data_IF_408758780889
#
_entry.id   IF_408758780889
#
_cell.length_a   1.000
_cell.length_b   1.000
_cell.length_c   1.000
_cell.angle_alpha   90.00
_cell.angle_beta   90.00
_cell.angle_gamma   90.00
#
_symmetry.space_group_name_H-M   'P 1'
#
loop_
_entity.id
_entity.type
_entity.pdbx_description
1 polymer ?
#
# COMPACT_ATOMS: atom_id res chain seq x y z
N UNK A 1 -60.00 -39.86 10.39
CA UNK A 1 -59.94 -38.78 9.69
C UNK A 1 -58.76 -37.81 9.97
N UNK A 2 -58.03 -38.05 10.15
CA UNK A 2 -56.58 -36.58 10.48
C UNK A 2 -55.86 -36.10 9.78
N UNK A 3 -56.15 -35.07 9.62
CA UNK A 3 -55.37 -34.21 8.42
C UNK A 3 -53.92 -33.86 9.32
N UNK A 4 -52.49 -34.21 8.87
CA UNK A 4 -51.09 -34.07 8.88
C UNK A 4 -51.34 -32.85 7.79
N UNK A 5 -51.34 -31.49 8.54
CA UNK A 5 -50.74 -30.45 8.10
C UNK A 5 -48.79 -30.28 7.38
N UNK A 6 -48.88 -30.34 5.99
CA UNK A 6 -47.16 -30.07 5.54
C UNK A 6 -47.21 -29.18 5.61
N UNK A 7 -46.16 -28.06 6.86
CA UNK A 7 -45.83 -27.10 6.74
C UNK A 7 -44.48 -27.00 5.50
N UNK A 8 -44.85 -26.35 4.47
CA UNK A 8 -43.76 -26.11 3.41
C UNK A 8 -42.79 -24.99 4.25
N UNK A 9 -41.63 -25.76 4.48
CA UNK A 9 -40.48 -23.78 4.76
C UNK A 9 -39.89 -23.85 3.21
N UNK A 10 -40.61 -22.62 2.97
CA UNK A 10 -40.13 -21.93 1.53
C UNK A 10 -38.59 -21.44 2.23
N UNK A 11 -37.49 -21.98 2.05
CA UNK A 11 -36.30 -21.73 2.44
C UNK A 11 -36.10 -20.56 1.05
N UNK A 12 -35.88 -19.33 1.53
CA UNK A 12 -35.08 -18.56 0.80
C UNK A 12 -34.01 -18.18 0.63
N UNK A 13 -33.81 -19.04 -1.10
CA UNK A 13 -32.06 -18.69 -1.22
C UNK A 13 -31.35 -17.31 -1.48
N UNK A 14 -31.09 -17.01 -0.50
CA UNK A 14 -29.96 -15.87 -0.82
C UNK A 14 -28.82 -16.22 -1.47
N UNK A 15 -29.12 -15.43 -3.08
CA UNK A 15 -28.27 -15.65 -3.97
C UNK A 15 -27.55 -14.02 -4.14
N UNK A 16 -26.28 -15.01 -2.92
CA UNK A 16 -25.48 -13.83 -2.92
C UNK A 16 -25.08 -13.35 -4.25
N UNK A 17 -25.14 -12.77 -4.93
CA UNK A 17 -24.52 -11.97 -6.04
C UNK A 17 -23.61 -11.22 -6.20
N UNK A 18 -22.59 -12.56 -6.80
CA UNK A 18 -20.82 -12.32 -6.44
C UNK A 18 -20.65 -11.30 -6.77
N UNK A 19 -19.53 -10.23 -6.56
CA UNK A 19 -19.26 -8.87 -6.61
C UNK A 19 -18.28 -9.31 -7.92
N UNK A 20 -18.70 -8.84 -8.87
CA UNK A 20 -18.05 -9.21 -10.21
C UNK A 20 -17.52 -7.58 -10.94
N UNK A 21 -16.77 -7.47 -9.96
CA UNK A 21 -15.05 -6.15 -10.36
C UNK A 21 -14.70 -6.83 -11.79
N UNK A 22 -14.10 -5.93 -12.45
CA UNK A 22 -13.31 -6.07 -13.56
C UNK A 22 -11.84 -7.35 -13.22
N UNK A 23 -12.45 -7.44 -11.96
CA UNK A 23 -11.15 -8.75 -11.90
C UNK A 23 -11.93 -9.88 -10.40
N UNK A 24 -11.39 -10.91 -10.95
CA UNK A 24 -11.96 -11.79 -9.92
C UNK A 24 -11.37 -11.82 -8.59
N UNK A 25 -11.43 -11.60 -7.59
CA UNK A 25 -10.55 -11.08 -6.27
C UNK A 25 -10.68 -12.74 -5.63
N UNK A 26 -11.85 -13.82 -5.59
CA UNK A 26 -12.24 -14.48 -5.33
C UNK A 26 -10.81 -15.64 -5.65
N UNK A 27 -10.69 -15.72 -6.62
CA UNK A 27 -9.58 -17.06 -8.09
C UNK A 27 -8.25 -16.33 -7.83
N UNK A 28 -8.27 -14.91 -8.39
CA UNK A 28 -7.51 -14.48 -8.95
C UNK A 28 -6.10 -13.77 -7.79
N UNK A 29 -5.12 -13.92 -8.32
CA UNK A 29 -4.06 -13.29 -7.42
C UNK A 29 -3.48 -11.76 -8.08
N UNK A 30 -3.46 -10.57 -6.79
CA UNK A 30 -3.20 -9.46 -7.32
C UNK A 30 -1.85 -9.37 -7.38
N UNK A 31 -0.95 -8.71 -8.65
CA UNK A 31 0.25 -9.13 -8.55
C UNK A 31 0.48 -6.91 -9.12
N UNK A 32 0.77 -6.01 -8.40
CA UNK A 32 0.51 -4.92 -8.78
C UNK A 32 1.96 -4.14 -8.13
N UNK A 33 2.32 -2.81 -8.46
CA UNK A 33 3.39 -1.96 -8.91
C UNK A 33 2.27 -0.65 -8.01
N UNK A 34 2.76 0.00 -6.87
CA UNK A 34 2.44 1.73 -7.14
C UNK A 34 2.97 2.46 -7.97
N UNK A 35 1.82 3.07 -8.29
CA UNK A 35 2.57 4.65 -9.28
C UNK A 35 2.95 6.19 -8.48
N UNK A 36 4.23 5.47 -7.27
CA UNK A 36 4.46 6.32 -6.42
C UNK A 36 5.29 7.73 -6.79
N UNK A 37 5.21 9.06 -5.90
CA UNK A 37 6.22 9.88 -6.85
C UNK A 37 5.86 10.77 -7.91
N UNK A 38 4.27 10.03 -8.64
CA UNK A 38 3.50 11.00 -9.44
C UNK A 38 3.01 12.09 -8.94
N UNK A 39 1.33 11.80 -8.30
CA UNK A 39 0.38 12.67 -8.13
C UNK A 39 0.50 12.99 -6.55
N UNK A 40 1.65 12.10 -5.66
CA UNK A 40 1.87 13.10 -5.07
C UNK A 40 3.38 12.97 -4.90
N UNK A 41 4.24 13.84 -4.32
CA UNK A 41 5.19 14.12 -4.38
C UNK A 41 6.12 13.43 -3.10
N UNK A 42 6.85 12.67 -2.73
CA UNK A 42 8.02 11.68 -1.82
C UNK A 42 9.24 12.35 -2.18
N UNK A 43 10.30 13.36 -1.47
CA UNK A 43 11.26 13.72 -1.66
C UNK A 43 12.40 13.06 -1.85
N UNK A 44 12.34 11.03 -1.68
CA UNK A 44 13.08 10.35 -1.41
C UNK A 44 13.07 9.36 -2.89
N UNK A 45 11.91 9.27 -3.68
CA UNK A 45 11.83 9.20 -4.75
C UNK A 45 11.66 9.66 -6.12
N UNK A 46 11.65 11.08 -5.77
CA UNK A 46 12.27 12.20 -6.87
C UNK A 46 12.92 13.48 -6.24
N UNK A 47 13.88 13.24 -5.04
CA UNK A 47 14.74 14.19 -4.93
C UNK A 47 15.37 15.01 -5.94
N UNK A 48 15.22 15.00 -7.20
CA UNK A 48 15.78 16.42 -8.09
C UNK A 48 14.49 17.48 -7.81
N UNK A 49 13.73 17.20 -7.49
CA UNK A 49 12.51 18.15 -7.57
C UNK A 49 13.04 19.29 -6.59
N UNK A 50 13.09 18.27 -5.18
CA UNK A 50 13.21 18.93 -3.91
C UNK A 50 14.62 19.47 -3.81
N UNK A 51 15.95 18.89 -4.67
CA UNK A 51 17.09 19.92 -4.84
C UNK A 51 16.90 20.66 -5.38
N UNK A 52 16.94 20.64 -6.65
CA UNK A 52 16.58 21.86 -7.65
C UNK A 52 16.05 22.53 -7.27
N UNK A 53 15.04 23.09 -6.24
CA UNK A 53 14.60 24.35 -5.49
C UNK A 53 15.82 25.19 -4.89
N UNK A 54 16.71 24.39 -4.38
CA UNK A 54 17.88 25.20 -3.38
C UNK A 54 17.74 25.45 -1.74
N UNK A 55 16.47 25.12 -1.60
CA UNK A 55 15.47 25.47 -0.49
C UNK A 55 15.44 24.41 0.62
N UNK A 56 16.53 23.89 1.68
CA UNK A 56 16.04 22.79 2.57
C UNK A 56 14.58 22.77 3.27
N UNK A 57 14.03 23.66 3.37
CA UNK A 57 12.63 23.65 4.04
C UNK A 57 11.77 23.22 2.77
N UNK A 58 11.82 23.10 1.84
CA UNK A 58 10.97 22.14 1.03
C UNK A 58 10.95 20.70 1.50
N UNK A 59 10.12 20.29 2.01
CA UNK A 59 10.25 18.95 2.65
C UNK A 59 9.25 17.29 2.17
N UNK A 60 8.15 18.86 1.58
CA UNK A 60 6.98 17.89 1.28
C UNK A 60 6.37 18.74 0.31
N UNK A 61 5.01 18.33 -0.06
CA UNK A 61 4.16 19.05 -1.61
C UNK A 61 3.91 20.21 -1.21
N UNK A 62 3.34 20.48 0.01
CA UNK A 62 2.86 21.32 0.75
C UNK A 62 3.76 22.61 0.59
N UNK A 63 4.63 22.16 1.20
CA UNK A 63 6.01 23.10 1.39
C UNK A 63 6.86 23.54 0.23
N UNK A 64 6.66 22.59 -1.04
CA UNK A 64 7.19 22.90 -2.20
C UNK A 64 6.14 24.32 -2.65
N UNK A 65 4.70 23.68 -2.85
CA UNK A 65 4.26 24.94 -3.36
C UNK A 65 3.83 25.97 -2.53
N UNK A 66 4.52 26.02 -1.25
CA UNK A 66 4.18 27.42 -0.50
C UNK A 66 6.02 28.20 -0.48
N UNK A 67 6.86 27.16 -0.43
CA UNK A 67 8.39 27.86 0.03
C UNK A 67 9.02 28.42 -1.42
N UNK A 68 8.06 28.50 -2.39
CA UNK A 68 8.51 29.12 -3.82
C UNK A 68 7.63 29.93 -5.02
N UNK A 69 7.88 30.37 -5.63
CA UNK A 69 6.96 31.01 -6.19
C UNK A 69 5.91 30.11 -7.23
N UNK A 70 4.96 30.56 -7.31
CA UNK A 70 3.89 29.19 -7.68
C UNK A 70 4.08 29.11 -9.10
N UNK A 71 4.21 30.13 -9.57
CA UNK A 71 4.73 29.83 -11.15
C UNK A 71 6.13 28.53 -11.27
N UNK A 72 6.66 28.89 -10.23
CA UNK A 72 7.85 27.68 -10.71
C UNK A 72 7.47 26.36 -10.03
N UNK A 73 6.89 26.27 -9.04
CA UNK A 73 6.05 25.07 -8.45
C UNK A 73 5.07 24.49 -9.71
N UNK A 74 4.52 25.16 -10.00
CA UNK A 74 3.36 25.11 -11.20
C UNK A 74 4.01 24.37 -12.46
N UNK A 75 5.43 24.96 -13.22
CA UNK A 75 5.76 24.53 -14.35
C UNK A 75 6.66 23.11 -13.78
N UNK A 76 6.99 23.18 -12.93
CA UNK A 76 8.21 21.95 -11.99
C UNK A 76 6.91 20.83 -12.01
N UNK A 77 5.70 20.84 -11.41
CA UNK A 77 4.48 19.77 -11.10
C UNK A 77 4.32 19.49 -12.33
N UNK A 78 4.05 20.62 -13.51
CA UNK A 78 3.51 20.20 -14.85
C UNK A 78 4.72 19.37 -15.63
N UNK A 79 5.48 19.59 -15.54
CA UNK A 79 6.53 18.99 -16.68
C UNK A 79 6.60 17.58 -15.73
N UNK A 80 6.33 17.36 -14.66
CA UNK A 80 6.96 16.24 -13.58
C UNK A 80 5.55 14.70 -14.40
N UNK A 81 4.37 15.66 -13.90
CA UNK A 81 3.53 14.84 -14.40
C UNK A 81 3.02 14.17 -15.44
N UNK A 82 3.82 15.48 -16.91
CA UNK A 82 3.62 14.85 -18.41
C UNK A 82 4.84 13.24 -18.44
N UNK A 83 6.24 13.47 -17.24
CA UNK A 83 7.40 12.58 -17.81
C UNK A 83 7.81 11.84 -16.69
N UNK A 84 6.79 11.84 -15.77
CA UNK A 84 7.56 11.01 -14.59
C UNK A 84 6.76 9.24 -14.85
N UNK A 85 5.51 9.84 -15.16
CA UNK A 85 4.85 8.12 -15.68
C UNK A 85 4.07 8.57 -16.93
N UNK A 86 4.40 7.19 -18.07
CA UNK A 86 3.75 7.39 -18.95
C UNK A 86 3.27 5.93 -19.49
N UNK A 87 2.19 6.08 -20.94
CA UNK A 87 1.69 4.71 -21.16
C UNK A 87 2.59 3.67 -21.75
N UNK A 88 3.95 3.98 -21.71
CA UNK A 88 4.75 3.17 -21.83
C UNK A 88 5.43 2.57 -20.25
N UNK A 89 5.58 3.38 -19.51
CA UNK A 89 5.69 2.50 -18.02
C UNK A 89 4.22 1.69 -18.00
N UNK A 90 2.72 1.96 -18.63
CA UNK A 90 1.89 0.72 -18.52
C UNK A 90 2.01 -0.34 -18.74
N UNK A 91 2.69 -0.10 -20.08
CA UNK A 91 2.99 -1.62 -20.82
C UNK A 91 4.21 -2.41 -20.69
N UNK A 92 5.27 -1.81 -20.49
CA UNK A 92 6.11 -2.19 -19.51
C UNK A 92 5.99 -3.02 -18.24
N UNK A 93 4.92 -2.10 -17.73
CA UNK A 93 4.23 -3.12 -16.14
C UNK A 93 3.63 -4.31 -16.45
N UNK A 94 2.65 -3.75 -17.56
CA UNK A 94 1.63 -5.40 -18.21
C UNK A 94 2.97 -6.39 -18.36
N UNK A 95 3.99 -6.08 -19.80
CA UNK A 95 5.07 -6.79 -19.96
C UNK A 95 5.78 -7.62 -18.27
N UNK A 96 5.97 -7.14 -17.47
CA UNK A 96 6.55 -7.98 -16.72
C UNK A 96 5.31 -8.77 -15.79
N UNK A 97 4.52 -8.64 -16.40
CA UNK A 97 3.31 -10.02 -16.03
C UNK A 97 2.63 -9.43 -14.85
N UNK A 98 2.80 -8.04 -14.89
CA UNK A 98 1.85 -7.67 -13.44
C UNK A 98 0.30 -7.94 -13.82
N UNK A 99 -0.77 -7.19 -12.90
CA UNK A 99 -2.25 -7.52 -13.52
C UNK A 99 -2.67 -5.61 -12.71
N UNK A 100 -1.45 -5.39 -11.65
CA UNK A 100 -2.44 -3.61 -10.94
C UNK A 100 -1.85 -2.90 -11.04
N UNK A 101 -2.10 -2.00 -10.94
CA UNK A 101 -1.82 -0.42 -10.58
C UNK A 101 -2.06 0.19 -9.60
N UNK A 102 -1.86 0.92 -8.03
CA UNK A 102 -2.29 1.38 -7.21
C UNK A 102 -2.06 2.95 -7.68
N UNK A 103 -2.64 3.88 -7.23
CA UNK A 103 -2.11 5.08 -7.80
C UNK A 103 -2.29 6.02 -6.68
N UNK A 104 -1.57 6.62 -5.81
CA UNK A 104 -1.51 7.61 -5.00
C UNK A 104 -1.89 9.15 -5.74
N UNK A 105 -2.92 9.16 -5.25
CA UNK A 105 -3.32 10.76 -5.63
C UNK A 105 -4.10 11.71 -4.48
N UNK A 106 -3.26 12.72 -3.92
CA UNK A 106 -3.69 13.87 -2.90
C UNK A 106 -5.05 14.53 -3.25
N UNK A 107 -6.07 14.64 -2.17
CA UNK A 107 -6.92 15.85 -2.26
C UNK A 107 -7.19 16.67 -2.77
N UNK A 108 -5.75 17.30 -2.25
CA UNK A 108 -6.12 18.64 -3.60
C UNK A 108 -5.67 19.01 -5.07
N UNK A 109 -6.10 17.52 -5.74
CA UNK A 109 -6.23 17.31 -7.05
C UNK A 109 -7.36 17.77 -7.36
N UNK A 110 -8.41 17.63 -6.58
CA UNK A 110 -9.68 18.03 -6.43
C UNK A 110 -10.28 19.24 -5.99
N UNK A 111 -10.03 19.01 -4.51
CA UNK A 111 -10.48 20.29 -3.88
C UNK A 111 -9.63 21.05 -3.10
N UNK A 112 -9.21 22.34 -2.93
CA UNK A 112 -8.60 23.39 -2.54
C UNK A 112 -8.58 24.67 -2.01
N UNK A 113 -8.94 24.67 -0.37
CA UNK A 113 -8.99 25.86 -0.30
C UNK A 113 -8.31 26.69 -0.06
N UNK A 114 -8.45 27.94 0.32
CA UNK A 114 -7.97 29.57 -0.36
C UNK A 114 -6.27 29.47 0.21
N UNK A 115 -6.00 28.77 1.53
CA UNK A 115 -4.99 29.03 2.41
C UNK A 115 -4.11 27.88 1.85
N UNK A 116 -4.70 27.11 1.43
CA UNK A 116 -3.62 25.39 0.90
C UNK A 116 -3.08 25.80 -0.06
N UNK A 117 -1.94 25.74 -0.20
CA UNK A 117 -0.84 26.26 -1.15
C UNK A 117 -0.55 25.48 -2.75
N UNK A 118 -0.97 24.10 -2.70
CA UNK A 118 -1.20 23.45 -3.93
C UNK A 118 -1.52 23.16 -5.50
N UNK A 119 -0.84 23.13 -6.05
CA UNK A 119 -0.82 23.15 -7.60
C UNK A 119 -2.00 22.27 -7.72
N UNK A 120 -3.42 22.24 -8.46
CA UNK A 120 -4.07 21.56 -9.15
C UNK A 120 -3.96 21.26 -10.69
N UNK A 121 -4.05 20.20 -10.99
CA UNK A 121 -4.00 19.93 -12.59
C UNK A 121 -4.05 18.12 -12.82
N UNK A 122 -3.99 17.50 -11.66
CA UNK A 122 -3.16 16.17 -11.36
C UNK A 122 -4.30 14.73 -11.85
N UNK A 123 -5.85 15.29 -11.56
CA UNK A 123 -6.87 14.51 -12.29
C UNK A 123 -6.82 14.34 -13.80
N UNK A 124 -6.50 14.89 -14.86
CA UNK A 124 -6.24 14.76 -16.43
C UNK A 124 -5.67 13.40 -16.50
N UNK A 125 -4.13 13.66 -15.74
CA UNK A 125 -3.15 12.14 -15.69
C UNK A 125 -3.75 10.93 -14.68
N UNK A 126 -4.97 10.96 -13.58
CA UNK A 126 -5.82 10.05 -12.82
C UNK A 126 -6.49 9.31 -14.61
N UNK A 127 -7.14 9.86 -15.54
CA UNK A 127 -7.79 9.71 -16.51
C UNK A 127 -7.06 9.50 -17.35
N UNK A 128 -5.98 9.99 -17.88
CA UNK A 128 -4.84 9.11 -18.34
C UNK A 128 -4.50 7.45 -17.77
N UNK A 129 -3.81 7.55 -16.37
CA UNK A 129 -3.62 6.39 -16.15
C UNK A 129 -4.52 4.85 -16.23
N UNK A 130 -6.03 5.57 -15.84
CA UNK A 130 -7.01 4.48 -16.34
C UNK A 130 -7.29 4.21 -18.07
N UNK A 131 -6.89 4.88 -18.37
CA UNK A 131 -6.65 4.40 -19.65
C UNK A 131 -5.84 4.16 -20.32
N UNK A 132 -4.77 4.33 -19.71
CA UNK A 132 -3.83 3.33 -20.30
C UNK A 132 -3.44 2.28 -19.94
N UNK A 133 -3.74 2.11 -18.46
CA UNK A 133 -4.09 0.58 -17.49
C UNK A 133 -5.11 -0.29 -18.62
N UNK A 134 -6.11 0.18 -18.92
CA UNK A 134 -7.28 -0.74 -19.72
C UNK A 134 -6.71 -0.90 -21.25
N UNK A 135 -5.84 -0.34 -21.67
CA UNK A 135 -5.20 -0.45 -23.14
C UNK A 135 -4.39 -1.58 -22.74
N UNK A 136 -3.67 -1.96 -21.42
CA UNK A 136 -2.62 -3.14 -21.30
C UNK A 136 -3.07 -4.10 -20.33
N UNK A 137 -4.54 -4.02 -20.29
CA UNK A 137 -5.50 -5.08 -19.58
C UNK A 137 -4.78 -4.88 -18.10
N UNK A 138 -4.60 -3.70 -17.21
CA UNK A 138 -4.03 -3.50 -16.09
C UNK A 138 -5.71 -2.85 -15.38
N UNK A 139 -5.65 -3.35 -14.48
CA UNK A 139 -6.24 -2.72 -13.10
C UNK A 139 -5.84 -1.74 -12.27
N UNK A 140 -6.66 -0.65 -12.08
CA UNK A 140 -6.69 0.59 -11.16
C UNK A 140 -6.65 0.68 -9.72
N UNK A 141 -6.27 0.42 -8.46
CA UNK A 141 -6.64 1.13 -7.21
C UNK A 141 -6.37 2.54 -7.20
N UNK A 142 -7.50 3.25 -7.12
CA UNK A 142 -7.47 4.79 -6.57
C UNK A 142 -6.91 5.20 -5.40
N UNK A 143 -6.29 5.23 -5.08
CA UNK A 143 -5.64 5.22 -3.63
C UNK A 143 -5.75 6.83 -3.08
N UNK A 144 -6.72 7.42 -2.59
CA UNK A 144 -6.57 8.82 -1.59
C UNK A 144 -5.39 8.92 -0.43
N UNK A 145 -4.21 9.51 -0.98
CA UNK A 145 -3.15 8.82 -0.30
C UNK A 145 -2.74 10.00 0.68
N UNK A 146 -3.74 11.59 0.06
CA UNK A 146 -3.47 12.56 1.20
C UNK A 146 -5.24 13.22 1.60
N UNK A 147 -5.46 13.33 2.90
CA UNK A 147 -6.40 13.79 3.13
C UNK A 147 -6.12 15.70 3.77
N UNK A 148 -7.25 16.39 3.63
CA UNK A 148 -7.28 17.86 4.46
C UNK A 148 -6.86 17.91 5.79
N UNK A 149 -5.58 18.35 6.29
CA UNK A 149 -5.25 18.41 7.51
C UNK A 149 -3.95 16.95 7.91
N UNK A 150 -4.10 16.58 7.12
CA UNK A 150 -3.12 14.91 7.60
C UNK A 150 -3.54 14.08 8.06
N UNK A 151 -3.46 12.99 7.87
CA UNK A 151 -3.98 11.41 8.45
C UNK A 151 -3.28 10.92 9.09
N UNK A 152 -1.22 11.41 8.89
CA UNK A 152 -0.44 10.66 9.31
C UNK A 152 0.75 11.38 10.03
N UNK A 153 0.80 12.43 9.89
CA UNK A 153 1.68 13.53 9.75
C UNK A 153 3.45 13.44 8.80
N UNK A 154 3.03 12.40 8.29
CA UNK A 154 4.29 12.25 7.24
C UNK A 154 4.00 12.91 5.87
N UNK A 155 5.67 12.84 4.84
CA UNK A 155 5.99 13.71 4.01
C UNK A 155 4.44 13.43 2.87
N UNK A 156 4.44 12.12 2.96
CA UNK A 156 3.62 11.38 2.18
C UNK A 156 1.75 12.33 1.88
N UNK A 157 1.55 12.03 2.97
CA UNK A 157 0.34 12.78 3.22
C UNK A 157 0.34 14.02 2.49
N UNK A 158 1.47 14.64 1.36
CA UNK A 158 1.47 15.52 1.31
C UNK A 158 1.68 17.15 2.16
N UNK A 159 1.42 17.11 3.59
CA UNK A 159 1.83 18.13 4.29
C UNK A 159 2.55 17.01 5.62
N UNK A 160 3.73 16.92 5.92
CA UNK A 160 4.74 16.71 6.52
C UNK A 160 4.26 17.41 8.17
N UNK A 161 3.92 17.24 9.38
CA UNK A 161 3.19 17.94 10.78
C UNK A 161 3.39 16.82 11.76
N UNK A 162 3.73 17.63 12.75
CA UNK A 162 3.66 16.67 14.18
C UNK A 162 2.61 16.81 14.83
N UNK A 163 1.75 16.98 14.41
CA UNK A 163 -0.02 17.18 14.67
C UNK A 163 -0.67 16.96 13.50
N UNK A 164 -1.37 16.00 13.33
CA UNK A 164 -2.24 15.47 11.88
C UNK A 164 -3.39 15.64 12.29
N UNK A 165 -4.41 16.85 11.65
CA UNK A 165 -5.67 17.58 12.15
C UNK A 165 -6.80 16.99 11.41
N UNK A 166 -6.78 16.24 10.26
CA UNK A 166 -7.95 16.08 9.83
C UNK A 166 -8.87 15.63 10.82
N UNK A 167 -8.93 14.68 11.73
CA UNK A 167 -10.00 14.21 12.71
C UNK A 167 -10.38 14.72 13.70
N UNK A 168 -10.00 15.83 13.83
CA UNK A 168 -10.40 17.26 14.43
C UNK A 168 -11.57 18.18 14.29
N UNK A 169 -11.42 17.92 12.51
CA UNK A 169 -12.47 18.72 11.82
C UNK A 169 -13.45 18.01 10.75
N UNK A 170 -14.32 17.89 11.39
CA UNK A 170 -15.58 17.40 10.54
C UNK A 170 -15.41 18.13 9.09
N UNK A 171 -15.50 19.63 8.90
CA UNK A 171 -15.03 19.80 7.53
C UNK A 171 -13.55 19.01 6.82
N UNK A 172 -12.89 18.66 7.20
CA UNK A 172 -11.97 17.72 6.67
C UNK A 172 -12.09 16.50 6.43
N UNK A 173 -12.94 15.61 7.48
CA UNK A 173 -13.39 14.73 6.93
C UNK A 173 -14.54 14.75 6.11
N UNK A 174 -15.24 15.76 5.96
CA UNK A 174 -16.29 16.21 4.81
C UNK A 174 -16.11 16.23 3.34
N UNK A 175 -14.81 17.29 3.39
CA UNK A 175 -13.80 17.36 2.08
C UNK A 175 -13.03 16.28 1.10
N UNK A 176 -12.69 14.96 2.39
CA UNK A 176 -12.10 14.01 2.03
C UNK A 176 -13.75 12.64 1.34
N UNK A 177 -14.42 12.56 2.41
CA UNK A 177 -15.74 11.86 1.81
C UNK A 177 -16.48 12.37 0.24
N UNK A 178 -16.26 13.78 0.18
CA UNK A 178 -16.76 14.12 -0.81
C UNK A 178 -15.90 13.71 -2.52
N UNK A 179 -14.74 13.86 -2.00
CA UNK A 179 -13.74 13.10 -3.21
C UNK A 179 -13.75 11.49 -3.27
N UNK A 180 -14.24 10.73 -2.50
CA UNK A 180 -14.32 9.78 -2.67
C UNK A 180 -16.32 9.10 -3.19
N UNK A 181 -17.01 10.12 -2.83
CA UNK A 181 -18.01 10.23 -3.50
C UNK A 181 -18.11 10.70 -5.32
N UNK A 182 -17.35 11.27 -5.03
CA UNK A 182 -16.99 12.19 -6.46
C UNK A 182 -16.31 10.82 -7.45
N UNK A 183 -14.77 10.05 -6.53
CA UNK A 183 -14.55 8.72 -7.08
C UNK A 183 -15.44 7.54 -7.16
N UNK A 184 -15.99 6.94 -6.66
CA UNK A 184 -16.97 6.01 -6.77
C UNK A 184 -17.90 6.22 -7.69
N UNK A 185 -18.87 7.58 -7.65
CA UNK A 185 -20.07 7.79 -9.23
C UNK A 185 -19.19 7.82 -10.08
N UNK A 186 -17.90 8.47 -10.46
CA UNK A 186 -17.13 8.30 -11.56
C UNK A 186 -17.03 7.08 -12.19
N UNK A 187 -16.54 6.31 -11.69
CA UNK A 187 -15.78 4.78 -11.80
C UNK A 187 -16.75 3.84 -11.42
N UNK A 188 -17.73 3.99 -11.02
CA UNK A 188 -19.04 2.56 -10.68
C UNK A 188 -19.03 1.66 -11.65
N UNK A 189 -19.15 1.95 -12.97
CA UNK A 189 -19.40 0.77 -14.15
C UNK A 189 -17.93 0.48 -14.94
N UNK A 190 -16.64 1.09 -14.56
CA UNK A 190 -15.49 0.93 -14.52
C UNK A 190 -15.40 -0.64 -14.36
N UNK A 191 -14.58 -1.14 -15.58
CA UNK A 191 -13.95 -2.72 -15.43
C UNK A 191 -12.73 -2.37 -15.09
N UNK A 192 -12.07 -1.35 -15.26
CA UNK A 192 -10.52 -1.12 -15.38
C UNK A 192 -10.06 -0.70 -13.96
N UNK A 193 -10.78 0.66 -13.39
CA UNK A 193 -10.99 0.77 -12.14
C UNK A 193 -11.91 -0.31 -10.85
N UNK A 194 -10.90 -0.88 -10.35
CA UNK A 194 -11.88 -2.33 -9.45
C UNK A 194 -11.83 -2.27 -7.98
N UNK A 195 -10.61 -1.01 -7.57
CA UNK A 195 -11.17 -0.33 -6.18
C UNK A 195 -11.02 0.93 -6.33
N UNK A 196 -11.33 1.58 -4.93
CA UNK A 196 -11.20 2.78 -4.32
C UNK A 196 -10.43 2.39 -2.52
N UNK A 197 -9.29 2.79 -2.29
CA UNK A 197 -8.63 2.98 -1.28
C UNK A 197 -9.10 4.14 -0.54
N UNK A 198 -10.04 4.24 0.38
CA UNK A 198 -10.25 5.69 0.77
C UNK A 198 -9.46 6.86 1.61
N UNK A 199 -8.52 6.42 2.25
CA UNK A 199 -7.45 6.95 2.99
C UNK A 199 -6.22 5.95 3.11
N UNK A 200 -4.87 6.26 2.40
CA UNK A 200 -3.94 5.92 2.91
C UNK A 200 -3.11 5.97 4.78
N UNK A 201 -2.97 5.08 5.47
CA UNK A 201 -1.62 5.01 6.44
C UNK A 201 -2.60 5.93 7.47
N UNK A 202 -3.45 5.56 8.18
CA UNK A 202 -4.09 6.31 9.84
C UNK A 202 -2.92 5.87 10.70
N UNK A 203 -2.01 6.14 11.32
CA UNK A 203 -1.50 5.42 12.70
C UNK A 203 -1.83 6.60 13.21
N UNK A 204 -2.03 6.05 14.68
CA UNK A 204 -2.32 6.70 15.48
C UNK A 204 -1.65 6.99 16.75
N UNK A 205 -0.20 7.98 15.88
CA UNK A 205 0.91 8.73 16.29
C UNK A 205 0.30 10.16 16.31
N UNK A 206 -0.40 10.49 17.62
CA UNK A 206 -0.97 11.79 17.48
C UNK A 206 -1.58 12.48 18.75
N UNK A 207 -1.72 13.53 19.28
CA UNK A 207 -2.39 13.77 20.39
C UNK A 207 -3.17 13.03 21.07
N UNK A 208 -4.71 12.55 20.35
CA UNK A 208 -5.28 12.30 20.16
C UNK A 208 -5.44 10.51 19.61
N UNK A 209 -4.71 9.40 20.13
CA UNK A 209 -5.01 8.67 19.18
C UNK A 209 -6.16 7.76 19.40
N UNK A 210 -7.36 8.13 20.74
CA UNK A 210 -8.53 6.89 20.36
C UNK A 210 -9.74 8.13 19.23
N UNK A 211 -9.42 9.35 19.48
CA UNK A 211 -10.43 10.36 18.75
C UNK A 211 -10.01 10.06 17.38
N UNK A 212 -8.91 9.85 16.66
CA UNK A 212 -8.27 9.51 15.63
C UNK A 212 -8.68 8.26 15.07
N UNK A 213 -8.84 7.15 15.82
CA UNK A 213 -9.21 5.63 15.65
C UNK A 213 -11.00 5.52 15.57
N UNK A 214 -11.69 6.40 16.09
CA UNK A 214 -13.20 6.60 16.18
C UNK A 214 -13.66 7.17 15.14
N UNK A 215 -12.71 8.29 14.69
CA UNK A 215 -12.99 9.07 13.48
C UNK A 215 -12.53 8.21 12.22
N UNK A 216 -11.64 7.72 12.11
CA UNK A 216 -11.10 6.75 10.92
C UNK A 216 -12.10 5.20 10.40
N UNK A 217 -12.54 4.70 11.93
CA UNK A 217 -13.21 3.74 12.11
C UNK A 217 -15.06 3.93 11.24
N UNK A 218 -15.29 5.44 11.78
CA UNK A 218 -16.56 5.91 10.95
C UNK A 218 -16.74 6.29 9.89
N UNK A 219 -15.73 7.20 9.28
CA UNK A 219 -15.19 7.25 7.75
C UNK A 219 -15.47 5.88 6.71
N UNK A 220 -14.87 4.87 7.08
CA UNK A 220 -14.56 3.99 6.76
C UNK A 220 -16.66 3.31 6.32
N UNK A 221 -17.14 3.21 7.32
CA UNK A 221 -18.77 2.84 7.48
C UNK A 221 -19.09 3.71 6.33
N UNK A 222 -18.79 4.95 6.57
CA UNK A 222 -19.55 6.57 5.47
C UNK A 222 -19.30 6.08 4.39
N UNK A 223 -17.80 5.75 4.11
CA UNK A 223 -17.38 5.62 2.76
C UNK A 223 -17.66 4.34 2.10
N UNK A 224 -17.85 3.30 3.06
CA UNK A 224 -18.37 1.77 2.43
C UNK A 224 -19.70 2.40 1.74
N UNK A 225 -20.72 2.74 2.32
CA UNK A 225 -21.70 3.49 1.74
C UNK A 225 -21.73 4.18 0.56
N UNK A 226 -20.65 5.32 0.35
CA UNK A 226 -20.46 6.13 -0.72
C UNK A 226 -20.16 5.00 -1.68
N UNK A 227 -18.88 3.99 -1.65
CA UNK A 227 -18.47 3.69 -2.51
C UNK A 227 -19.09 2.49 -3.29
N UNK A 228 -19.80 1.47 -2.28
CA UNK A 228 -20.68 0.26 -2.62
C UNK A 228 -22.37 0.77 -3.01
N UNK A 229 -22.70 1.86 -2.82
CA UNK A 229 -23.85 2.34 -3.10
C UNK A 229 -24.04 4.24 -3.63
N UNK A 230 -22.78 4.37 -4.30
CA UNK A 230 -22.84 5.50 -5.20
C UNK A 230 -23.99 6.38 -5.74
N UNK A 231 -24.93 5.86 -6.41
CA UNK A 231 -26.42 5.91 -6.98
C UNK A 231 -27.61 5.96 -6.26
N UNK A 232 -27.97 7.57 -5.67
CA UNK A 232 -29.23 8.15 -4.65
C UNK A 232 -30.22 7.37 -5.49
N UNK A 233 -31.03 6.53 -4.63
CA UNK A 233 -32.36 6.45 -5.05
C UNK A 233 -33.05 4.84 -5.15
N UNK A 234 -32.13 3.73 -4.85
CA UNK A 234 -32.14 2.48 -5.20
C UNK A 234 -31.48 1.86 -6.57
N UNK A 235 -30.28 1.94 -6.65
CA UNK A 235 -29.41 1.45 -7.70
C UNK A 235 -28.72 0.46 -7.20
N UNK A 236 -28.56 -0.32 -7.77
CA UNK A 236 -27.67 -1.55 -7.49
C UNK A 236 -26.31 -1.75 -7.37
N UNK A 237 -26.24 -2.43 -5.95
CA UNK A 237 -24.48 -2.15 -5.29
C UNK A 237 -23.80 -2.06 -6.54
N UNK A 238 -22.46 -1.55 -6.68
CA UNK A 238 -21.87 -1.19 -7.13
C UNK A 238 -20.74 -2.53 -7.13
N UNK A 239 -19.59 -2.43 -8.26
CA UNK A 239 -19.24 -3.82 -8.21
C UNK A 239 -17.27 -3.36 -8.22
N UNK A 240 -17.45 -1.81 -7.45
CA UNK A 240 -16.17 -1.32 -7.41
C UNK A 240 -15.93 -1.83 -5.53
N UNK A 241 -14.56 -2.21 -5.31
CA UNK A 241 -14.05 -2.59 -4.22
C UNK A 241 -13.85 -1.36 -2.80
N UNK A 242 -14.09 -1.51 -1.75
CA UNK A 242 -13.87 -0.96 -0.59
C UNK A 242 -12.23 -0.85 -0.55
N UNK A 243 -11.74 -0.45 -0.18
CA UNK A 243 -9.84 -0.68 0.14
C UNK A 243 -9.80 0.12 1.51
N UNK A 244 -9.47 -0.33 2.78
CA UNK A 244 -9.27 0.53 3.92
C UNK A 244 -8.09 -0.48 4.17
N UNK A 245 -7.33 0.69 4.63
CA UNK A 245 -5.73 0.63 5.58
C UNK A 245 -6.12 0.16 7.09
N UNK A 246 -5.33 -1.05 7.34
CA UNK A 246 -5.06 -1.29 8.66
C UNK A 246 -4.72 -0.63 9.80
N UNK A 247 -4.73 0.65 9.26
CA UNK A 247 -4.01 1.62 10.70
C UNK A 247 -3.09 1.45 11.27
N UNK A 248 -2.49 0.39 10.75
CA UNK A 248 -1.39 0.35 11.76
C UNK A 248 -1.64 -0.66 13.39
N UNK A 249 -2.90 -0.88 13.10
CA UNK A 249 -3.32 -1.59 14.25
C UNK A 249 -3.28 -3.44 13.85
N UNK A 250 -3.06 -4.12 13.31
CA UNK A 250 -3.06 -5.19 12.91
C UNK A 250 -4.24 -5.32 12.41
N UNK A 251 -4.32 -6.96 11.11
CA UNK A 251 -5.75 -7.73 11.07
C UNK A 251 -6.28 -8.08 11.93
N UNK A 252 -5.88 -8.69 13.36
CA UNK A 252 -6.46 -9.11 14.14
C UNK A 252 -6.84 -8.32 15.36
N UNK A 253 -6.92 -6.69 14.94
CA UNK A 253 -7.79 -5.91 15.75
C UNK A 253 -9.18 -5.97 14.86
N UNK A 254 -8.76 -5.41 13.71
CA UNK A 254 -10.33 -5.22 13.08
C UNK A 254 -11.03 -6.44 12.78
N UNK A 255 -10.42 -7.84 13.02
CA UNK A 255 -11.41 -8.86 12.88
C UNK A 255 -12.01 -8.82 14.71
N UNK A 256 -11.70 -8.41 15.24
CA UNK A 256 -11.82 -8.89 16.74
C UNK A 256 -13.11 -7.63 16.88
N UNK A 257 -13.06 -6.66 15.98
CA UNK A 257 -13.81 -5.20 16.09
C UNK A 257 -15.11 -5.56 15.28
N UNK A 258 -15.26 -6.47 14.57
CA UNK A 258 -16.25 -7.08 13.49
C UNK A 258 -16.44 -5.94 12.33
N UNK A 259 -15.07 -4.88 12.35
CA UNK A 259 -15.12 -3.92 11.58
C UNK A 259 -15.94 -4.03 9.84
N UNK A 260 -17.12 -3.78 9.64
CA UNK A 260 -17.01 -4.26 7.79
C UNK A 260 -17.74 -5.79 7.34
N UNK A 261 -18.32 -6.59 8.37
CA UNK A 261 -17.91 -7.69 8.12
C UNK A 261 -19.54 -8.25 7.16
N UNK A 262 -19.08 -9.62 6.95
CA UNK A 262 -20.54 -9.98 6.52
C UNK A 262 -21.66 -10.69 7.57
N UNK A 263 -23.08 -10.37 7.18
CA UNK A 263 -23.52 -10.53 5.63
C UNK A 263 -23.65 -8.83 5.30
N UNK A 264 -23.72 -8.25 6.46
CA UNK A 264 -24.17 -7.10 6.41
C UNK A 264 -22.82 -5.91 5.04
N UNK A 265 -21.74 -5.98 4.91
CA UNK A 265 -20.54 -5.48 4.67
C UNK A 265 -19.97 -6.46 3.43
N UNK A 266 -20.09 -6.10 2.23
CA UNK A 266 -19.52 -7.01 1.04
C UNK A 266 -18.74 -5.99 0.18
N UNK A 267 -17.10 -6.88 -0.67
CA UNK A 267 -16.81 -6.10 -1.49
C UNK A 267 -15.53 -4.91 -0.48
N UNK A 268 -15.38 -5.71 0.48
CA UNK A 268 -14.34 -4.77 1.44
C UNK A 268 -12.89 -5.70 1.06
N UNK A 269 -11.71 -4.58 0.94
CA UNK A 269 -10.52 -5.26 1.18
C UNK A 269 -9.99 -4.15 2.02
N UNK A 270 -8.92 -5.13 3.16
CA UNK A 270 -8.39 -4.48 4.06
C UNK A 270 -7.00 -4.60 3.26
N UNK A 271 -6.59 -3.55 3.07
CA UNK A 271 -4.81 -3.27 2.94
C UNK A 271 -3.95 -2.99 4.10
N UNK A 272 -2.66 -3.50 3.65
CA UNK A 272 -1.85 -4.20 4.96
C UNK A 272 -0.21 -3.38 4.76
N UNK A 273 0.74 -2.52 5.54
CA UNK A 273 1.84 -2.29 4.27
C UNK A 273 3.05 -3.29 5.10
N UNK A 274 4.13 -3.93 4.58
CA UNK A 274 4.68 -4.54 5.09
C UNK A 274 6.30 -3.95 5.17
N UNK A 275 6.68 -3.45 5.91
CA UNK A 275 8.17 -3.04 5.74
C UNK A 275 9.16 -3.39 6.71
N UNK A 276 10.44 -3.99 6.37
CA UNK A 276 11.47 -4.11 7.24
C UNK A 276 12.64 -3.46 7.84
N UNK A 277 12.29 -1.93 7.53
CA UNK A 277 13.06 -1.14 7.88
C UNK A 277 12.57 0.10 8.95
N UNK A 278 11.55 0.24 9.38
CA UNK A 278 10.99 1.72 9.75
C UNK A 278 11.30 1.30 11.75
N UNK A 279 12.00 0.30 12.01
CA UNK A 279 12.24 0.05 13.76
C UNK A 279 13.35 -0.48 13.77
N UNK A 280 14.10 -0.51 15.01
CA UNK A 280 15.40 -0.44 15.30
C UNK A 280 16.19 -2.06 15.08
N UNK A 281 14.76 -2.54 15.31
CA UNK A 281 14.87 -4.39 15.67
C UNK A 281 14.93 -4.77 14.20
N UNK A 282 14.05 -4.34 12.98
CA UNK A 282 14.22 -4.58 11.20
C UNK A 282 15.49 -4.36 11.17
N UNK A 283 16.17 -3.24 11.45
CA UNK A 283 17.39 -2.81 11.35
C UNK A 283 18.35 -3.86 11.63
N UNK A 284 18.26 -4.52 12.76
CA UNK A 284 19.08 -5.21 13.52
C UNK A 284 19.12 -6.70 13.19
N UNK A 285 18.13 -6.90 12.06
CA UNK A 285 18.06 -8.28 11.49
C UNK A 285 19.35 -8.67 10.42
N UNK A 286 19.83 -9.81 10.49
CA UNK A 286 20.87 -10.29 9.57
C UNK A 286 20.01 -10.36 8.70
N UNK A 287 20.34 -10.75 6.99
CA UNK A 287 19.48 -11.39 5.69
C UNK A 287 19.05 -12.03 5.80
N UNK A 288 19.45 -12.93 6.84
CA UNK A 288 18.35 -14.68 6.91
C UNK A 288 17.49 -14.16 7.54
N UNK A 289 17.41 -13.75 8.59
CA UNK A 289 16.37 -12.98 9.53
C UNK A 289 15.23 -12.45 8.81
N UNK A 290 15.58 -11.59 8.06
CA UNK A 290 14.81 -11.04 7.15
C UNK A 290 14.16 -12.15 6.05
N UNK A 291 14.67 -13.30 5.82
CA UNK A 291 14.38 -13.93 4.54
C UNK A 291 13.17 -14.84 6.26
N UNK A 292 13.78 -15.19 7.13
CA UNK A 292 12.62 -16.26 8.37
C UNK A 292 11.45 -15.37 8.61
N UNK A 293 12.09 -13.82 8.97
CA UNK A 293 10.50 -12.89 9.10
C UNK A 293 9.46 -13.26 8.06
N UNK A 294 10.08 -12.60 6.55
CA UNK A 294 9.66 -12.72 6.00
C UNK A 294 8.41 -13.92 5.47
N UNK A 295 9.30 -15.18 5.98
CA UNK A 295 8.19 -16.69 5.74
C UNK A 295 7.57 -16.32 6.69
N UNK A 296 7.57 -15.81 7.97
CA UNK A 296 6.76 -16.07 8.69
C UNK A 296 5.49 -15.29 8.92
N UNK A 297 5.12 -14.43 8.13
CA UNK A 297 4.00 -13.28 8.02
C UNK A 297 2.66 -14.30 8.05
N UNK A 298 2.74 -15.60 7.51
CA UNK A 298 1.50 -15.66 7.02
C UNK A 298 0.46 -16.10 7.95
N UNK A 299 0.92 -16.13 9.19
CA UNK A 299 0.14 -16.39 10.38
C UNK A 299 -1.17 -15.10 10.75
N UNK A 300 -0.46 -13.76 10.76
CA UNK A 300 -0.94 -12.45 10.83
C UNK A 300 -1.54 -11.94 9.30
N UNK A 301 -1.38 -12.74 8.38
CA UNK A 301 -1.86 -11.93 6.88
C UNK A 301 -3.65 -13.11 6.83
N UNK A 302 -3.47 -14.04 7.73
CA UNK A 302 -5.01 -15.12 7.74
C UNK A 302 -5.67 -14.79 8.84
N UNK A 303 -5.01 -13.68 9.49
CA UNK A 303 -5.78 -13.48 10.90
C UNK A 303 -6.86 -12.24 10.34
N UNK A 304 -7.77 -12.01 9.15
CA UNK A 304 -8.97 -11.31 8.86
C UNK A 304 -10.20 -12.13 8.21
N UNK A 305 -10.70 -11.39 8.70
CA UNK A 305 -12.53 -11.58 8.16
C UNK A 305 -12.54 -11.96 7.12
N UNK A 306 -12.06 -10.16 6.70
CA UNK A 306 -11.92 -9.37 5.38
C UNK A 306 -10.92 -10.15 4.42
N UNK A 307 -10.89 -9.94 2.78
CA UNK A 307 -10.04 -9.92 2.19
C UNK A 307 -8.77 -9.32 2.41
N UNK A 308 -7.46 -9.21 2.45
CA UNK A 308 -6.30 -8.71 2.80
C UNK A 308 -5.47 -8.58 1.24
N UNK A 309 -4.89 -7.81 1.05
CA UNK A 309 -3.93 -7.19 0.38
C UNK A 309 -2.49 -6.61 0.81
N UNK A 310 -1.33 -7.00 0.68
CA UNK A 310 -0.39 -6.18 0.78
C UNK A 310 0.20 -5.42 -0.26
N UNK A 311 -0.65 -4.24 0.19
CA UNK A 311 -0.68 -2.69 -0.61
C UNK A 311 0.75 -1.64 -0.95
N UNK A 312 1.46 -2.15 0.14
CA UNK A 312 2.69 -1.89 0.06
C UNK A 312 3.57 -2.69 0.62
N UNK A 313 4.87 -2.18 -0.04
CA UNK A 313 6.18 -3.35 0.85
C UNK A 313 7.59 -3.13 -0.55
N UNK A 314 8.65 -3.49 -0.03
CA UNK A 314 9.84 -3.26 -0.66
C UNK A 314 10.84 -4.80 -0.60
N UNK A 315 11.47 -4.86 -1.48
CA UNK A 315 12.56 -6.14 -1.08
C UNK A 315 13.81 -5.12 -0.13
N UNK A 316 14.12 -3.80 0.30
CA UNK A 316 14.91 -3.71 0.53
C UNK A 316 15.06 -3.25 2.34
N UNK A 317 15.49 -3.61 2.73
CA UNK A 317 16.09 -4.07 4.47
C UNK A 317 16.37 -2.95 4.97
N UNK A 318 16.82 -1.82 4.87
CA UNK A 318 17.32 -0.97 5.46
C UNK A 318 16.90 0.61 4.95
N UNK A 319 17.10 1.39 5.85
CA UNK A 319 15.96 2.81 5.76
C UNK A 319 16.94 4.27 4.93
N UNK A 320 18.41 3.10 4.14
CA UNK A 320 18.90 4.16 3.66
C UNK A 320 18.96 5.10 2.68
N UNK A 321 18.09 4.67 1.86
CA UNK A 321 17.47 5.76 0.62
C UNK A 321 17.03 7.27 0.98
N UNK A 322 18.21 7.76 -0.05
CA UNK A 322 17.81 9.43 0.33
C UNK A 322 16.71 9.77 0.52
N UNK A 323 16.89 10.92 2.16
CA UNK A 323 15.00 11.06 2.33
C UNK A 323 14.15 10.20 2.67
N UNK A 324 14.57 9.40 2.76
CA UNK A 324 13.08 7.88 3.31
C UNK A 324 12.80 8.40 4.54
N UNK A 325 13.49 9.12 5.30
CA UNK A 325 12.67 9.19 6.70
C UNK A 325 12.51 10.70 6.56
N UNK A 326 12.23 11.29 5.52
CA UNK A 326 12.08 12.59 5.29
C UNK A 326 13.84 13.15 5.00
N UNK A 327 13.23 14.76 4.35
CA UNK A 327 13.87 15.17 4.12
C UNK A 327 14.85 15.69 5.40
N UNK A 328 16.29 16.08 5.43
CA UNK A 328 17.46 16.56 6.67
C UNK A 328 16.95 15.70 7.67
N UNK A 329 16.43 14.15 7.31
CA UNK A 329 16.50 13.06 8.35
C UNK A 329 17.22 12.03 7.86
N UNK A 330 18.54 11.76 8.22
CA UNK A 330 19.31 10.86 7.75
C UNK A 330 18.48 9.62 8.52
N UNK A 331 19.45 8.21 7.95
CA UNK A 331 19.50 7.19 8.31
C UNK A 331 19.78 6.18 9.42
N UNK A 332 18.85 5.61 9.92
CA UNK A 332 18.80 4.90 11.34
C UNK A 332 19.63 4.12 11.36
N UNK A 333 19.99 3.17 9.91
CA UNK A 333 20.95 2.12 9.71
C UNK A 333 22.28 2.59 10.05
N UNK A 334 22.75 4.17 9.20
CA UNK A 334 24.02 4.40 9.28
C UNK A 334 24.62 5.06 10.44
N UNK A 335 23.52 6.19 11.42
CA UNK A 335 23.42 6.98 12.36
C UNK A 335 23.67 5.98 13.91
N UNK A 336 22.74 4.86 13.88
CA UNK A 336 22.77 4.09 14.58
C UNK A 336 23.78 3.14 15.06
N UNK A 337 24.84 2.80 14.07
CA UNK A 337 25.61 2.05 13.53
C UNK A 337 25.01 0.29 13.38
N UNK A 338 23.67 0.23 12.77
CA UNK A 338 23.13 -1.09 12.01
C UNK A 338 24.82 -1.60 11.17
N UNK A 339 24.77 -0.61 10.02
CA UNK A 339 25.46 -0.95 8.71
C UNK A 339 25.85 0.31 8.08
N UNK A 340 26.88 -0.14 7.49
CA UNK A 340 27.16 1.36 6.18
C UNK A 340 26.18 1.23 4.98
N UNK A 341 25.67 2.68 4.90
CA UNK A 341 24.70 2.68 3.83
C UNK A 341 25.42 2.70 2.40
N UNK A 342 26.69 2.71 2.43
CA UNK A 342 27.49 2.86 1.08
C UNK A 342 27.41 1.02 0.40
N UNK A 343 26.20 1.11 -0.80
CA UNK A 343 26.34 0.40 -1.87
C UNK A 343 24.91 -0.34 -1.46
N UNK A 344 24.53 -0.12 -0.84
CA UNK A 344 23.04 -0.31 -0.23
C UNK A 344 21.57 0.25 -0.70
N UNK A 345 21.79 1.58 -0.85
CA UNK A 345 21.16 2.68 -1.99
C UNK A 345 21.74 3.23 -2.88
N UNK A 346 20.80 4.28 -3.79
CA UNK A 346 21.60 4.66 -4.91
C UNK A 346 21.14 4.05 -5.41
N UNK A 347 22.37 4.19 -6.90
CA UNK A 347 21.95 3.44 -8.35
C UNK A 347 22.63 2.02 -8.01
N UNK A 348 22.16 0.98 -8.14
CA UNK A 348 22.08 -0.61 -8.66
C UNK A 348 23.65 -1.00 -9.51
N UNK A 349 24.06 -0.52 -10.26
CA UNK A 349 25.60 -0.22 -10.70
C UNK A 349 26.51 -0.36 -9.86
N UNK A 350 26.22 0.37 -8.22
CA UNK A 350 27.19 0.19 -7.54
C UNK A 350 26.46 -0.72 -6.21
N UNK A 351 25.65 -1.36 -6.72
CA UNK A 351 25.66 -2.63 -5.65
C UNK A 351 26.42 -4.30 -5.97
N UNK A 352 26.83 -4.39 -4.74
CA UNK A 352 28.03 -5.66 -4.44
C UNK A 352 26.61 -6.90 -5.07
N UNK A 353 27.00 -8.05 -5.71
CA UNK A 353 26.46 -9.16 -5.84
C UNK A 353 25.70 -9.70 -4.68
N UNK A 354 26.11 -9.71 -3.54
CA UNK A 354 25.95 -10.37 -2.44
C UNK A 354 24.33 -9.80 -1.94
N UNK A 355 24.31 -8.10 -2.14
CA UNK A 355 23.11 -7.59 -1.95
C UNK A 355 21.98 -7.62 -3.02
N UNK A 356 22.43 -7.84 -4.19
CA UNK A 356 21.66 -8.21 -5.30
C UNK A 356 20.79 -9.87 -5.18
N UNK A 357 21.73 -10.68 -4.87
CA UNK A 357 21.20 -11.83 -4.58
C UNK A 357 20.62 -11.94 -2.89
N UNK A 358 20.49 -10.71 -2.25
CA UNK A 358 20.05 -10.57 -1.12
C UNK A 358 18.50 -10.12 -0.87
N UNK A 359 18.86 -9.26 -2.06
CA UNK A 359 17.03 -8.44 -2.70
C UNK A 359 16.42 -9.52 -3.96
N UNK A 360 17.46 -10.46 -3.91
CA UNK A 360 15.99 -11.49 -4.85
C UNK A 360 15.66 -12.15 -4.18
N UNK A 361 16.40 -12.66 -3.14
CA UNK A 361 15.97 -13.74 -1.95
C UNK A 361 14.56 -13.25 -0.71
N UNK A 362 15.01 -12.06 -0.82
CA UNK A 362 13.99 -11.08 -0.02
C UNK A 362 13.02 -10.50 -0.75
N UNK A 363 12.93 -10.17 -1.78
CA UNK A 363 11.76 -9.99 -3.05
C UNK A 363 11.29 -11.89 -3.18
N UNK A 364 11.86 -12.64 -2.70
CA UNK A 364 11.23 -13.97 -3.33
C UNK A 364 10.29 -14.32 -2.00
N UNK A 365 10.77 -14.38 -0.64
CA UNK A 365 10.21 -14.60 0.33
C UNK A 365 9.28 -13.72 0.01
N UNK A 366 8.98 -12.31 0.33
CA UNK A 366 7.50 -11.76 1.01
C UNK A 366 6.81 -11.67 -0.18
N UNK A 367 7.13 -12.16 -1.98
CA UNK A 367 5.93 -12.47 -2.75
C UNK A 367 5.11 -13.58 -2.25
N UNK A 368 6.19 -14.79 -2.24
CA UNK A 368 5.47 -15.86 -2.25
C UNK A 368 5.08 -16.15 -0.90
N UNK A 369 5.05 -15.52 0.42
CA UNK A 369 4.14 -15.21 1.34
C UNK A 369 2.93 -14.97 1.07
N UNK A 370 2.57 -13.17 0.69
CA UNK A 370 1.32 -12.53 0.30
C UNK A 370 0.57 -13.51 -0.61
N UNK A 371 1.09 -13.73 -1.76
CA UNK A 371 0.43 -14.80 -3.35
C UNK A 371 -0.05 -16.13 -2.12
N UNK A 372 0.22 -16.35 -1.26
CA UNK A 372 -0.26 -17.75 -0.53
C UNK A 372 -0.72 -17.23 0.43
N UNK A 373 -1.22 -16.28 1.25
CA UNK A 373 -1.50 -15.68 2.57
C UNK A 373 -2.84 -14.52 2.20
N UNK A 374 -2.11 -13.79 1.62
CA UNK A 374 -3.43 -12.81 1.31
C UNK A 374 -4.01 -12.75 -0.38
N UNK A 375 -4.35 -12.14 -0.35
CA UNK A 375 -4.90 -11.89 -2.26
C UNK A 375 -3.99 -11.29 -2.92
N UNK A 376 -3.02 -11.11 -2.50
CA UNK A 376 -1.90 -10.87 -3.32
C UNK A 376 -1.06 -9.43 -2.71
N UNK A 377 -0.31 -8.96 -3.54
CA UNK A 377 0.62 -7.37 -3.80
C UNK A 377 0.78 -6.46 -4.27
N UNK A 378 1.43 -5.40 -4.13
CA UNK A 378 1.58 -4.41 -4.83
C UNK A 378 2.64 -3.37 -4.35
N UNK A 379 3.68 -3.98 -4.94
CA UNK A 379 5.37 -3.02 -4.54
C UNK A 379 5.40 -1.85 -4.46
N UNK A 380 5.88 -1.09 -3.39
CA UNK A 380 5.96 0.15 -3.36
C UNK A 380 7.53 0.08 -3.86
N UNK A 381 8.10 0.85 -5.21
CA UNK A 381 7.07 1.54 -6.07
C UNK A 381 7.87 0.87 -7.63
N UNK A 382 6.73 1.52 -8.33
CA UNK A 382 7.54 0.97 -10.06
C UNK A 382 8.62 2.05 -10.06
N UNK A 383 9.22 2.77 -9.88
CA UNK A 383 10.47 3.62 -10.25
C UNK A 383 10.92 4.51 -9.30
N UNK A 384 12.09 5.01 -9.24
CA UNK A 384 12.35 5.72 -8.25
C UNK A 384 13.82 6.81 -9.24
N UNK A 385 14.14 7.83 -8.77
CA UNK A 385 15.40 8.69 -9.52
C UNK A 385 16.82 7.80 -9.22
N UNK A 386 16.88 7.56 -8.04
CA UNK A 386 18.13 7.17 -7.24
C UNK A 386 17.73 6.40 -5.76
N UNK A 387 16.97 5.49 -5.91
CA UNK A 387 16.87 4.48 -4.78
C UNK A 387 16.58 3.37 -5.89
N UNK A 388 17.19 2.49 -6.56
CA UNK A 388 16.80 1.47 -6.81
C UNK A 388 16.73 0.48 -6.33
N UNK A 389 16.88 0.07 -4.79
CA UNK A 389 16.24 -1.16 -4.21
C UNK A 389 15.08 -1.28 -3.61
N UNK A 390 14.72 0.08 -4.04
CA UNK A 390 13.09 0.60 -4.25
C UNK A 390 12.03 0.69 -5.06
N UNK A 391 12.91 -0.29 -6.49
CA UNK A 391 12.56 0.47 -7.89
C UNK A 391 12.47 -0.86 -8.44
N UNK A 392 10.80 -1.26 -8.42
CA UNK A 392 10.36 -2.66 -9.49
C UNK A 392 11.51 -2.88 -10.89
N UNK A 393 11.10 -1.53 -11.47
CA UNK A 393 11.81 -1.37 -12.90
C UNK A 393 13.41 -1.56 -12.45
N UNK A 394 13.94 -1.42 -11.70
CA UNK A 394 15.02 -1.53 -11.65
C UNK A 394 15.97 -2.82 -11.15
N UNK A 395 14.64 -3.70 -10.42
CA UNK A 395 14.73 -4.69 -10.16
C UNK A 395 14.92 -5.71 -11.38
N UNK A 396 14.07 -5.41 -12.55
CA UNK A 396 13.38 -6.02 -13.58
C UNK A 396 15.10 -6.16 -14.40
N UNK A 397 15.49 -5.05 -14.53
CA UNK A 397 16.47 -4.57 -15.03
C UNK A 397 18.05 -4.83 -14.67
N UNK A 398 18.36 -5.31 -13.27
CA UNK A 398 19.37 -5.56 -12.55
C UNK A 398 19.53 -7.38 -12.10
N UNK A 399 18.19 -7.79 -12.02
CA UNK A 399 18.50 -9.07 -12.29
C UNK A 399 17.97 -9.60 -10.54
N UNK A 400 17.19 -8.98 -9.39
CA UNK A 400 16.76 -9.58 -8.37
C UNK A 400 15.50 -9.82 -8.88
N UNK A 401 14.53 -8.64 -9.60
CA UNK A 401 12.58 -9.41 -9.91
C UNK A 401 13.20 -9.88 -11.19
N UNK A 402 12.35 -11.26 -11.72
CA UNK A 402 12.46 -11.78 -12.70
C UNK A 402 10.94 -11.37 -13.18
N UNK A 403 10.62 -11.09 -14.77
CA UNK A 403 9.01 -11.20 -15.23
C UNK A 403 8.19 -12.68 -14.79
N UNK A 404 7.04 -12.22 -14.15
CA UNK A 404 6.28 -13.28 -13.94
C UNK A 404 5.59 -13.64 -15.13
N UNK A 405 5.11 -14.78 -15.35
CA UNK A 405 4.46 -15.54 -16.72
C UNK A 405 3.21 -15.48 -16.42
N UNK A 406 2.40 -15.35 -17.10
CA UNK A 406 0.79 -15.16 -16.92
C UNK A 406 0.06 -16.72 -17.34
N UNK A 407 1.28 -17.68 -17.29
CA UNK A 407 0.75 -19.16 -17.56
C UNK A 407 0.19 -19.28 -15.64
N UNK A 408 -0.56 -20.82 -15.57
CA UNK A 408 -1.37 -21.46 -14.67
C UNK A 408 -0.43 -22.57 -13.89
N UNK A 409 0.92 -22.41 -14.99
CA UNK A 409 2.22 -22.66 -14.63
C UNK A 409 3.25 -22.02 -13.76
N UNK A 410 3.06 -20.91 -14.25
CA UNK A 410 4.09 -20.16 -13.48
C UNK A 410 4.61 -20.74 -12.22
N UNK A 411 6.42 -20.78 -12.17
CA UNK A 411 6.87 -20.90 -11.25
C UNK A 411 7.39 -19.62 -10.03
N UNK A 412 6.95 -18.64 -10.73
CA UNK A 412 7.80 -17.35 -9.99
C UNK A 412 6.51 -16.21 -9.46
N UNK A 413 6.65 -15.70 -8.47
CA UNK A 413 7.43 -16.36 -7.05
C UNK A 413 7.18 -17.94 -6.94
N UNK A 414 8.63 -18.15 -6.18
CA UNK A 414 8.13 -19.74 -6.22
C UNK A 414 7.28 -19.98 -4.89
N UNK A 415 6.20 -20.86 -4.86
CA UNK A 415 5.43 -20.92 -3.62
C UNK A 415 5.79 -21.91 -2.39
N UNK A 416 6.71 -22.85 -3.24
CA UNK A 416 8.06 -23.62 -1.96
C UNK A 416 8.78 -22.92 -1.61
N UNK A 417 9.44 -21.33 -1.69
CA UNK A 417 10.53 -20.92 -1.09
C UNK A 417 10.61 -21.21 0.14
N UNK A 418 9.51 -20.15 1.11
CA UNK A 418 9.66 -20.60 2.70
C UNK A 418 9.17 -21.96 3.03
N UNK A 419 8.79 -22.74 2.36
CA UNK A 419 8.67 -23.88 2.96
C UNK A 419 9.70 -24.68 2.77
N UNK A 420 10.91 -24.50 1.58
CA UNK A 420 12.33 -25.10 1.48
C UNK A 420 13.03 -24.21 2.05
N UNK A 421 13.01 -23.22 2.92
CA UNK A 421 13.62 -22.48 3.72
C UNK A 421 13.97 -23.80 5.12
N UNK A 422 12.30 -23.68 6.04
CA UNK A 422 12.03 -24.40 6.92
C UNK A 422 12.43 -25.38 6.58
N UNK A 423 12.93 -26.45 6.00
CA UNK A 423 13.22 -27.73 5.68
C UNK A 423 14.73 -27.54 5.78
N UNK A 424 15.43 -26.57 4.68
CA UNK A 424 16.63 -26.60 4.84
C UNK A 424 17.27 -26.38 6.34
N UNK A 425 16.79 -25.32 7.46
CA UNK A 425 16.80 -25.43 8.97
C UNK A 425 17.02 -26.15 9.42
N UNK A 426 15.88 -27.35 9.55
CA UNK A 426 15.61 -28.51 10.24
C UNK A 426 16.39 -29.07 10.24
N UNK A 427 17.15 -29.83 8.58
CA UNK A 427 17.99 -30.57 8.28
C UNK A 427 19.52 -30.13 9.04
N UNK A 428 19.69 -28.99 9.44
CA UNK A 428 21.03 -28.57 9.77
C UNK A 428 21.33 -29.24 11.47
N UNK A 429 22.44 -30.53 11.46
CA UNK A 429 22.96 -30.48 12.06
C UNK A 429 23.64 -29.71 13.05
N UNK A 430 22.96 -29.75 14.59
CA UNK A 430 22.96 -29.19 15.69
C UNK A 430 22.27 -27.87 15.86
N UNK A 431 21.02 -27.70 15.36
CA UNK A 431 19.95 -26.80 15.99
C UNK A 431 18.62 -27.82 16.09
N UNK A 432 18.14 -27.83 17.39
CA UNK A 432 16.98 -28.22 17.64
C UNK A 432 15.87 -27.80 17.65
N UNK A 433 14.84 -27.95 17.69
CA UNK A 433 13.39 -27.64 16.83
C UNK A 433 12.68 -26.61 18.14
N UNK A 434 13.46 -26.20 19.18
CA UNK A 434 12.94 -26.37 20.51
C UNK A 434 13.39 -24.12 20.27
N UNK A 435 14.44 -24.36 19.31
CA UNK A 435 14.76 -22.64 19.56
C UNK A 435 13.70 -21.90 18.75
N UNK A 436 12.81 -22.63 18.21
CA UNK A 436 11.37 -21.95 17.16
C UNK A 436 10.43 -21.47 18.21
N UNK A 437 10.14 -22.31 18.92
CA UNK A 437 9.14 -22.41 20.10
C UNK A 437 9.58 -21.13 21.21
N UNK A 438 10.50 -20.91 21.90
CA UNK A 438 11.32 -19.67 22.27
C UNK A 438 10.80 -18.07 21.65
N UNK A 439 10.75 -18.01 20.40
CA UNK A 439 10.29 -16.74 19.77
C UNK A 439 8.84 -16.74 19.45
N UNK A 440 8.17 -17.43 19.48
CA UNK A 440 6.93 -17.40 19.40
C UNK A 440 5.94 -17.13 20.89
N UNK A 441 7.29 -17.65 22.14
CA UNK A 441 6.64 -17.02 23.59
C UNK A 441 7.58 -15.84 24.06
N UNK A 442 8.30 -15.53 23.85
CA UNK A 442 8.46 -14.55 23.55
C UNK A 442 7.68 -12.80 23.30
N UNK A 443 7.22 -13.27 21.82
CA UNK A 443 6.01 -11.89 21.66
C UNK A 443 5.17 -12.17 22.73
N UNK A 444 4.74 -12.83 23.22
CA UNK A 444 3.73 -12.99 24.37
C UNK A 444 3.83 -11.95 25.59
N UNK A 445 5.29 -12.50 25.97
CA UNK A 445 5.55 -12.08 27.62
C UNK A 445 6.09 -10.38 27.64
N UNK A 446 6.05 -9.92 26.69
CA UNK A 446 6.75 -8.06 26.66
C UNK A 446 5.23 -7.38 26.60
N UNK A 447 4.02 -7.67 26.29
CA UNK A 447 2.74 -7.04 26.33
C UNK A 447 2.17 -7.15 27.71
N UNK A 448 3.31 -7.04 28.76
CA UNK A 448 2.41 -7.73 29.81
C UNK A 448 3.29 -6.44 30.99
N UNK A 449 4.02 -5.68 30.31
CA UNK A 449 4.69 -5.17 31.60
C UNK A 449 5.50 -3.67 31.48
N UNK A 450 4.34 -3.11 30.46
CA UNK A 450 3.98 -1.73 30.67
C UNK A 450 2.54 -1.27 29.61
N UNK A 451 2.17 -1.68 31.08
CA UNK A 451 0.79 -0.39 31.15
C UNK A 451 0.94 0.40 32.72
#
# INVERSE_FOLDING_TARGET
MGLIALYTVLLFAFTIFAVTSGFNYDQDTIRGVNLGGWLVLEPWITPSLFDNTGNSNIVDEYTFCLNQPIQNATDALWKHWDRWITEEDFKEIAEAGLNHVRLPIGYWAFDTSADEPYVMGQVVYLEKAVAWAGNHGLKVIIDLHGVPGSQNGFDNSGQKTSDPSWYRSQLNVDRARAIIQRLANTYKDSTVVTAISVMNESPQNTRDPDGMLAVTRQYWYDTYQDVRHPTKGGGSQSNTMLVISDAFKGLGYWKDSNLLTLPDYEGVIVDIHRYQMFEDEALRRTNDQHLDFACSQGAELRNSTLWVVVGEWTPAATDCAKYLNSRNVDSRYSDQGYGDCARLTGSALLFDEGYKAFLARHWEAQASTFEQYAKGWIQWTWKTEIADEWSYKAGLKYGWIKRIERSANSSYPNPQFCANRVRATSSAPGRSPLYYAALIFLVIFVFCTFL
#
